data_IF_491051782769
#
_entry.id   IF_491051782769
#
_cell.length_a   1.000
_cell.length_b   1.000
_cell.length_c   1.000
_cell.angle_alpha   90.00
_cell.angle_beta   90.00
_cell.angle_gamma   90.00
#
_symmetry.space_group_name_H-M   'P 1'
#
loop_
_entity.id
_entity.type
_entity.pdbx_description
1 polymer ?
#
# COMPACT_ATOMS: atom_id res chain seq x y z
N UNK A 1 16.83 13.88 -37.58
CA UNK A 1 16.30 14.29 -36.24
C UNK A 1 16.25 13.52 -35.34
N UNK A 2 17.12 12.96 -34.48
CA UNK A 2 16.89 11.50 -33.70
C UNK A 2 16.36 11.84 -32.22
N UNK A 3 15.28 11.54 -31.88
CA UNK A 3 14.51 11.24 -30.77
C UNK A 3 15.18 9.99 -30.17
N UNK A 4 15.65 10.66 -29.13
CA UNK A 4 15.98 9.77 -27.48
C UNK A 4 14.86 8.85 -27.07
N UNK A 5 14.89 7.89 -27.03
CA UNK A 5 14.19 6.87 -26.78
C UNK A 5 14.69 6.85 -24.91
N UNK A 6 13.89 6.91 -24.02
CA UNK A 6 14.64 6.94 -22.65
C UNK A 6 15.02 5.30 -21.96
N UNK A 7 16.09 5.90 -21.18
CA UNK A 7 17.23 4.55 -20.49
C UNK A 7 16.29 3.72 -20.37
N UNK A 8 16.21 2.12 -20.37
CA UNK A 8 15.38 1.22 -19.55
C UNK A 8 15.71 0.58 -18.40
N UNK A 9 17.10 1.43 -17.99
CA UNK A 9 17.74 0.99 -16.70
C UNK A 9 17.01 1.82 -15.33
N UNK A 10 15.98 2.28 -15.24
CA UNK A 10 15.75 2.90 -14.32
C UNK A 10 14.36 1.98 -13.77
N UNK A 11 13.30 1.09 -14.98
CA UNK A 11 11.72 1.25 -14.32
C UNK A 11 12.03 0.14 -13.39
N UNK A 12 10.80 -0.13 -12.15
CA UNK A 12 10.73 -0.23 -10.81
C UNK A 12 10.12 -1.93 -11.18
N UNK A 13 9.95 -2.96 -10.54
CA UNK A 13 9.47 -4.32 -10.78
C UNK A 13 8.51 -4.24 -11.19
N UNK A 14 7.34 -3.02 -10.83
CA UNK A 14 6.01 -2.48 -10.84
C UNK A 14 5.76 -2.51 -12.85
N UNK A 15 6.81 -2.20 -13.57
CA UNK A 15 6.58 -1.37 -14.97
C UNK A 15 6.80 -2.78 -15.94
N UNK A 16 7.86 -3.90 -15.54
CA UNK A 16 7.85 -5.15 -16.19
C UNK A 16 6.45 -6.27 -16.14
N UNK A 17 6.15 -6.40 -15.01
CA UNK A 17 5.08 -7.12 -15.09
C UNK A 17 3.68 -6.60 -15.66
N UNK A 18 3.42 -5.48 -15.98
CA UNK A 18 2.31 -4.91 -16.71
C UNK A 18 2.94 -5.27 -18.19
N UNK A 19 4.13 -4.99 -18.69
CA UNK A 19 4.64 -5.50 -20.17
C UNK A 19 4.02 -7.29 -20.50
N UNK A 20 4.71 -7.74 -19.77
CA UNK A 20 4.30 -9.37 -19.84
C UNK A 20 2.73 -9.97 -19.94
N UNK A 21 2.15 -8.94 -19.43
CA UNK A 21 0.81 -9.58 -19.36
C UNK A 21 -0.13 -8.71 -20.87
N UNK A 22 0.84 -7.70 -21.23
CA UNK A 22 0.20 -6.88 -22.74
C UNK A 22 -0.07 -5.57 -22.23
N UNK A 23 0.06 -5.09 -20.70
CA UNK A 23 -0.74 -3.92 -20.33
C UNK A 23 0.19 -3.02 -20.71
N UNK A 24 -0.71 -1.80 -21.35
CA UNK A 24 0.48 -0.44 -21.49
C UNK A 24 0.79 0.09 -20.01
N UNK A 25 1.61 1.00 -19.79
CA UNK A 25 1.95 2.09 -18.71
C UNK A 25 1.14 2.66 -18.68
N UNK A 26 0.39 3.31 -19.86
CA UNK A 26 -0.83 4.39 -19.85
C UNK A 26 -2.32 4.09 -19.52
N UNK A 27 -2.35 4.46 -18.53
CA UNK A 27 -3.74 4.33 -17.63
C UNK A 27 -4.61 5.16 -18.85
N UNK A 28 -5.19 4.67 -20.05
CA UNK A 28 -5.93 5.53 -20.24
C UNK A 28 -7.16 5.95 -19.47
N UNK A 29 -7.69 7.29 -19.66
CA UNK A 29 -7.96 7.75 -18.66
C UNK A 29 -9.53 7.49 -18.75
N UNK A 30 -10.05 6.85 -19.93
CA UNK A 30 -11.71 6.15 -20.22
C UNK A 30 -11.91 5.13 -19.33
N UNK A 31 -11.08 4.44 -18.60
CA UNK A 31 -11.32 2.91 -17.67
C UNK A 31 -10.88 3.08 -16.68
N UNK A 32 -11.32 3.51 -15.64
CA UNK A 32 -10.97 3.22 -14.34
C UNK A 32 -11.31 1.73 -14.02
N UNK A 33 -10.51 1.13 -14.42
CA UNK A 33 -10.81 -0.33 -14.54
C UNK A 33 -9.41 -1.18 -13.97
N UNK A 34 -9.61 -1.93 -13.13
CA UNK A 34 -9.07 -3.42 -12.17
C UNK A 34 -7.64 -3.80 -13.80
N UNK A 35 -6.27 -4.26 -13.40
CA UNK A 35 -4.77 -3.97 -14.59
C UNK A 35 -5.31 -5.57 -15.79
N UNK A 36 -6.04 -6.29 -15.75
CA UNK A 36 -6.68 -7.11 -16.49
C UNK A 36 -7.90 -7.88 -16.26
N UNK A 37 -8.47 -7.81 -17.53
CA UNK A 37 -10.08 -7.63 -17.45
C UNK A 37 -10.81 -7.78 -15.78
N UNK A 38 -11.05 -6.88 -15.34
CA UNK A 38 -11.42 -6.86 -14.25
C UNK A 38 -10.83 -7.69 -13.13
N UNK A 39 -9.69 -7.99 -13.05
CA UNK A 39 -8.42 -8.34 -12.30
C UNK A 39 -7.04 -7.68 -12.11
N UNK A 40 -6.77 -7.20 -10.26
CA UNK A 40 -5.93 -6.05 -9.78
C UNK A 40 -4.80 -7.48 -10.31
N UNK A 41 -3.38 -6.48 -10.53
CA UNK A 41 -2.24 -7.37 -10.61
C UNK A 41 -1.21 -6.51 -9.47
N UNK A 42 -0.64 -7.62 -8.80
CA UNK A 42 0.18 -7.12 -7.89
C UNK A 42 1.63 -8.27 -7.87
N UNK A 43 2.37 -7.31 -8.24
CA UNK A 43 3.54 -8.25 -8.70
C UNK A 43 4.80 -8.11 -7.58
N UNK A 44 5.39 -9.10 -6.65
CA UNK A 44 6.10 -8.46 -5.85
C UNK A 44 7.71 -9.55 -6.26
N UNK A 45 8.52 -9.17 -5.97
CA UNK A 45 10.22 -10.20 -5.64
C UNK A 45 10.31 -10.65 -4.39
N UNK A 46 10.60 -11.69 -4.94
CA UNK A 46 11.17 -12.93 -3.62
C UNK A 46 12.82 -11.96 -3.42
N UNK A 47 12.91 -11.38 -2.41
CA UNK A 47 13.82 -11.06 -1.81
C UNK A 47 14.51 -12.36 -0.66
N UNK A 48 15.87 -12.98 -1.53
CA UNK A 48 16.64 -13.47 -0.09
C UNK A 48 17.35 -13.29 0.55
N UNK A 49 17.34 -11.98 1.01
CA UNK A 49 18.04 -10.90 1.71
C UNK A 49 16.60 -10.81 2.81
N UNK A 50 16.32 -11.00 3.93
CA UNK A 50 15.80 -11.09 5.58
C UNK A 50 15.58 -9.35 5.53
N UNK A 51 15.94 -8.41 4.96
CA UNK A 51 15.96 -7.13 5.38
C UNK A 51 14.95 -6.09 4.27
N UNK A 52 14.47 -6.64 2.78
CA UNK A 52 13.71 -6.20 2.46
C UNK A 52 11.86 -6.73 3.40
N UNK A 53 11.20 -4.98 4.13
CA UNK A 53 9.70 -5.59 4.69
C UNK A 53 9.37 -6.11 3.57
N UNK A 54 8.76 -7.37 3.85
CA UNK A 54 7.65 -8.20 3.24
C UNK A 54 6.33 -7.50 2.41
N UNK A 55 6.12 -6.68 3.15
CA UNK A 55 4.59 -6.12 3.26
C UNK A 55 3.96 -6.37 1.87
N UNK A 56 2.80 -6.78 2.02
CA UNK A 56 2.37 -6.16 0.72
C UNK A 56 1.39 -5.05 0.97
N UNK A 57 1.24 -4.03 -0.44
CA UNK A 57 0.02 -3.05 -0.25
C UNK A 57 -1.16 -3.07 -0.58
N UNK A 58 -1.76 -3.44 0.11
CA UNK A 58 -3.85 -3.63 0.06
C UNK A 58 -3.95 -2.63 -1.13
N UNK A 59 -3.81 -1.52 -0.75
CA UNK A 59 -5.07 -0.34 -1.40
C UNK A 59 -4.58 1.28 -0.36
N UNK A 60 -4.49 2.31 -1.48
CA UNK A 60 -4.56 3.63 -0.42
C UNK A 60 -5.84 4.34 0.02
N UNK A 61 -5.88 4.57 1.21
CA UNK A 61 -7.20 5.74 1.32
C UNK A 61 -6.76 6.46 2.80
N UNK A 62 -7.08 7.69 2.40
CA UNK A 62 -6.61 8.97 3.87
C UNK A 62 -8.11 8.58 4.79
N UNK A 63 -7.74 8.92 6.21
CA UNK A 63 -8.72 8.91 6.75
C UNK A 63 -9.72 10.47 6.84
N UNK A 64 -11.01 10.27 7.20
CA UNK A 64 -11.67 10.96 7.60
C UNK A 64 -10.63 12.35 8.70
N UNK A 65 -10.22 13.43 8.21
CA UNK A 65 -9.70 14.03 9.55
C UNK A 65 -10.69 14.53 10.31
N UNK A 66 -10.45 14.49 11.42
CA UNK A 66 -11.54 15.26 12.62
C UNK A 66 -11.32 16.52 12.23
N UNK A 67 -10.40 17.58 11.86
CA UNK A 67 -10.65 18.58 11.74
C UNK A 67 -9.97 19.19 10.37
N UNK A 68 -10.31 20.09 9.37
CA UNK A 68 -9.26 20.59 8.18
C UNK A 68 -8.49 21.35 8.87
N UNK A 69 -7.47 21.22 8.18
CA UNK A 69 -6.14 21.24 8.37
C UNK A 69 -5.89 21.47 6.97
N UNK A 70 -4.48 22.50 6.76
CA UNK A 70 -3.60 22.77 5.68
C UNK A 70 -2.48 21.47 6.01
N UNK A 71 -2.29 20.78 4.49
CA UNK A 71 -1.17 19.63 4.68
C UNK A 71 0.34 19.95 5.41
N UNK A 72 0.61 20.32 5.57
CA UNK A 72 2.03 21.44 6.37
C UNK A 72 1.79 21.22 7.97
N UNK A 73 0.64 21.85 7.93
CA UNK A 73 -0.02 22.26 9.51
C UNK A 73 0.04 20.75 10.43
N UNK A 74 -0.80 19.88 9.41
CA UNK A 74 -0.59 18.65 9.64
C UNK A 74 0.22 17.50 9.65
N UNK A 75 0.88 17.66 8.81
CA UNK A 75 2.73 17.30 8.87
C UNK A 75 3.58 17.53 10.30
N UNK A 76 3.40 18.73 10.74
CA UNK A 76 3.68 19.30 11.81
C UNK A 76 2.89 18.47 12.97
N UNK A 77 2.14 18.29 12.76
CA UNK A 77 1.54 17.71 14.16
C UNK A 77 1.69 16.02 14.64
N UNK A 78 2.12 15.33 12.87
CA UNK A 78 2.34 14.18 12.83
C UNK A 78 3.49 13.40 12.99
N UNK A 79 4.27 14.58 12.66
CA UNK A 79 5.97 13.99 12.01
C UNK A 79 6.56 14.70 13.31
N UNK A 80 8.10 14.63 12.84
CA UNK A 80 9.05 15.27 13.48
C UNK A 80 10.28 16.00 12.44
N UNK A 81 11.08 17.27 13.10
CA UNK A 81 11.67 17.66 12.34
C UNK A 81 12.82 16.70 11.97
N UNK A 82 13.51 16.96 11.05
CA UNK A 82 15.02 16.36 10.63
C UNK A 82 16.43 17.86 11.17
N UNK A 83 17.61 17.26 10.94
CA UNK A 83 18.57 18.34 11.65
C UNK A 83 18.29 19.42 10.77
N UNK A 84 17.98 19.58 9.84
CA UNK A 84 17.54 20.68 9.09
C UNK A 84 16.52 21.94 9.01
N UNK A 85 15.84 21.12 9.85
CA UNK A 85 14.29 21.83 10.52
C UNK A 85 13.43 21.45 9.77
N UNK A 86 13.35 20.59 8.51
CA UNK A 86 12.03 19.82 7.61
C UNK A 86 11.30 19.33 8.44
N UNK A 87 10.25 18.84 8.51
CA UNK A 87 9.06 18.41 9.03
C UNK A 87 9.17 16.61 7.57
N UNK A 88 9.03 15.33 8.70
CA UNK A 88 8.68 14.46 7.84
C UNK A 88 7.84 13.40 8.91
N UNK A 89 7.31 12.30 8.33
CA UNK A 89 6.32 11.39 8.82
C UNK A 89 6.62 10.55 7.95
N UNK A 90 7.67 9.41 8.05
CA UNK A 90 7.30 7.90 7.52
C UNK A 90 7.19 6.68 9.31
N UNK A 91 6.15 6.49 9.32
CA UNK A 91 5.69 5.72 10.63
C UNK A 91 4.30 4.98 10.23
N UNK A 92 4.46 3.83 10.66
CA UNK A 92 3.89 2.62 10.50
C UNK A 92 3.21 2.94 12.15
N UNK A 93 1.60 2.48 11.72
CA UNK A 93 0.73 3.04 12.97
C UNK A 93 0.03 1.71 12.98
N UNK A 94 0.15 0.87 14.29
CA UNK A 94 -0.74 -0.30 14.49
C UNK A 94 -1.53 -0.07 16.15
N UNK A 95 -2.22 -0.70 16.23
CA UNK A 95 -3.36 -0.94 17.77
C UNK A 95 -2.03 -0.26 18.66
N UNK A 96 -1.05 -0.44 18.28
CA UNK A 96 0.00 0.16 19.95
C UNK A 96 0.33 1.38 19.19
N UNK A 97 0.53 2.84 20.09
CA UNK A 97 1.26 3.69 19.85
C UNK A 97 2.60 3.18 19.63
N UNK A 98 3.02 4.35 18.66
CA UNK A 98 4.16 4.53 18.03
C UNK A 98 5.17 5.62 19.19
N UNK A 99 6.51 5.52 18.51
CA UNK A 99 7.33 6.37 19.02
C UNK A 99 6.81 7.97 18.80
N UNK A 100 5.84 8.57 17.76
CA UNK A 100 5.19 9.79 17.77
C UNK A 100 3.93 9.54 18.36
N UNK A 101 3.50 8.81 19.06
CA UNK A 101 1.97 8.54 19.85
C UNK A 101 0.96 8.09 19.20
N UNK A 102 1.22 7.89 17.64
CA UNK A 102 0.40 7.65 16.77
C UNK A 102 -0.14 6.11 17.33
N UNK A 103 -1.61 5.60 17.26
CA UNK A 103 -2.06 4.33 16.98
C UNK A 103 -3.24 4.60 16.27
N UNK A 104 -4.12 3.30 16.30
CA UNK A 104 -5.15 2.66 15.69
C UNK A 104 -5.90 1.90 16.66
N UNK A 105 -7.48 2.52 16.78
CA UNK A 105 -8.65 1.53 17.36
C UNK A 105 -9.24 0.84 16.69
N UNK A 106 -9.21 -0.43 16.69
CA UNK A 106 -10.19 -0.88 15.71
C UNK A 106 -11.91 -0.99 16.39
N UNK A 107 -13.11 -0.64 16.08
CA UNK A 107 -13.95 -0.33 16.57
C UNK A 107 -15.01 -1.43 16.38
N UNK A 108 -16.16 -2.10 17.42
CA UNK A 108 -17.05 -2.78 16.69
C UNK A 108 -18.30 -2.44 15.58
N UNK A 109 -18.59 -3.46 14.73
CA UNK A 109 -19.64 -3.53 13.89
C UNK A 109 -20.88 -2.59 14.62
N UNK A 110 -21.50 -1.28 14.21
CA UNK A 110 -21.18 -0.73 12.61
C UNK A 110 -19.83 0.25 12.44
N UNK A 111 -19.36 0.66 13.50
CA UNK A 111 -17.88 1.31 13.07
C UNK A 111 -17.07 0.80 12.70
N UNK A 112 -15.93 1.52 12.11
CA UNK A 112 -14.59 1.44 11.66
C UNK A 112 -13.00 1.65 12.02
N UNK A 113 -12.27 2.47 11.67
CA UNK A 113 -11.14 2.18 12.89
C UNK A 113 -10.98 3.93 12.49
N UNK A 114 -10.77 4.27 14.48
CA UNK A 114 -9.98 5.65 14.34
C UNK A 114 -8.23 5.58 14.44
N UNK A 115 -7.90 6.86 14.21
CA UNK A 115 -7.00 7.54 14.52
C UNK A 115 -6.04 8.08 15.46
N UNK A 116 -5.44 7.79 16.44
CA UNK A 116 -5.29 8.77 17.61
C UNK A 116 -3.68 8.70 17.18
N UNK A 117 -3.38 10.36 17.62
CA UNK A 117 -1.91 10.45 18.54
C UNK A 117 -2.43 11.11 19.78
N UNK A 118 -2.03 10.10 20.97
CA UNK A 118 -1.81 10.37 22.11
C UNK A 118 -3.31 10.59 22.99
N UNK A 119 -4.14 10.62 23.51
CA UNK A 119 -5.23 10.65 23.82
C UNK A 119 -6.24 11.52 22.50
N UNK A 120 -5.72 12.50 21.86
CA UNK A 120 -6.33 12.69 20.84
C UNK A 120 -6.80 11.87 19.89
N UNK A 121 -8.23 11.88 19.79
CA UNK A 121 -9.12 11.34 17.84
C UNK A 121 -8.33 12.23 17.33
N UNK A 122 -7.64 11.76 16.16
CA UNK A 122 -7.37 13.01 14.88
C UNK A 122 -7.95 12.44 13.35
N UNK A 123 -8.52 11.34 12.80
CA UNK A 123 -9.07 10.80 12.06
C UNK A 123 -9.54 9.64 12.22
N UNK A 124 -10.32 9.22 11.65
CA UNK A 124 -10.91 7.54 11.40
C UNK A 124 -11.62 7.04 9.89
N UNK A 125 -11.40 6.12 9.76
CA UNK A 125 -11.82 5.47 8.42
C UNK A 125 -13.57 4.70 8.71
N UNK A 126 -14.69 5.34 8.31
CA UNK A 126 -16.16 4.34 8.34
C UNK A 126 -15.76 3.32 7.32
N UNK A 127 -16.35 1.96 8.42
CA UNK A 127 -16.14 0.72 7.81
C UNK A 127 -17.22 0.59 6.54
N UNK A 128 -17.48 1.16 6.27
CA UNK A 128 -18.14 0.98 4.72
C UNK A 128 -17.52 1.76 3.42
N UNK A 129 -16.39 2.69 4.06
CA UNK A 129 -15.69 3.42 3.22
C UNK A 129 -14.39 2.51 3.07
N UNK A 130 -13.65 1.83 3.94
CA UNK A 130 -13.13 0.78 3.99
C UNK A 130 -13.64 -0.39 3.18
N UNK A 131 -14.49 -1.02 3.54
CA UNK A 131 -15.16 -2.04 2.76
C UNK A 131 -15.51 -1.64 0.93
N UNK A 132 -15.91 -0.56 0.41
CA UNK A 132 -15.92 -0.17 -0.83
C UNK A 132 -14.88 -0.11 -1.11
N UNK A 133 -13.52 0.26 -0.48
CA UNK A 133 -12.35 0.22 -1.32
C UNK A 133 -11.38 -0.65 -1.61
N UNK A 134 -12.14 -1.95 -0.29
CA UNK A 134 -11.55 -2.85 -0.33
C UNK A 134 -12.09 -3.70 -1.64
N UNK A 135 -13.48 -3.84 -1.68
CA UNK A 135 -14.08 -4.22 -2.93
C UNK A 135 -13.31 -3.97 -4.49
N UNK A 136 -13.38 -2.16 -4.42
CA UNK A 136 -12.92 -1.66 -5.70
C UNK A 136 -11.88 -2.32 -6.23
N UNK A 137 -10.58 -2.59 -4.91
CA UNK A 137 -9.57 -3.05 -6.08
C UNK A 137 -8.66 -4.57 -5.40
N UNK A 138 -9.87 -5.02 -4.79
CA UNK A 138 -9.37 -6.12 -4.40
C UNK A 138 -10.74 -7.56 -4.87
N UNK A 139 -11.99 -6.89 -5.19
CA UNK A 139 -12.82 -7.80 -6.11
C UNK A 139 -12.24 -9.10 -6.70
N UNK A 140 -10.94 -8.95 -7.58
CA UNK A 140 -10.68 -10.14 -8.14
C UNK A 140 -9.11 -9.56 -8.04
N UNK A 141 -8.21 -10.14 -7.61
CA UNK A 141 -6.74 -9.89 -7.47
C UNK A 141 -6.36 -10.98 -7.38
N UNK A 142 -4.69 -10.84 -8.03
CA UNK A 142 -3.84 -11.63 -8.80
C UNK A 142 -3.05 -11.45 -7.90
N UNK A 143 -2.04 -12.47 -7.08
CA UNK A 143 -0.31 -12.09 -6.41
C UNK A 143 0.55 -12.68 -7.33
N UNK A 144 1.56 -11.77 -7.73
CA UNK A 144 2.58 -13.16 -8.39
C UNK A 144 3.67 -12.75 -7.92
N UNK A 145 4.23 -13.93 -7.40
CA UNK A 145 5.79 -13.72 -6.75
C UNK A 145 6.71 -14.31 -7.70
N UNK A 146 7.94 -13.10 -7.80
CA UNK A 146 8.76 -13.47 -8.72
C UNK A 146 10.01 -13.22 -8.18
N UNK A 147 11.10 -13.94 -8.65
CA UNK A 147 12.83 -14.17 -8.56
C UNK A 147 13.51 -12.98 -9.62
N UNK A 148 14.72 -12.40 -9.20
CA UNK A 148 15.49 -11.60 -9.71
C UNK A 148 16.90 -12.07 -10.06
N UNK A 149 17.15 -11.74 -11.57
CA UNK A 149 18.84 -11.89 -11.39
C UNK A 149 19.12 -11.29 -12.05
N UNK A 150 20.45 -10.03 -11.59
CA UNK A 150 21.46 -9.38 -12.38
C UNK A 150 22.03 -9.58 -13.31
N UNK A 151 22.62 -10.23 -13.78
CA UNK A 151 23.59 -10.50 -15.12
C UNK A 151 23.91 -9.16 -15.68
N UNK A 152 25.21 -9.12 -16.50
CA UNK A 152 25.88 -7.77 -16.81
C UNK A 152 24.85 -7.03 -17.90
N UNK A 153 23.94 -8.45 -18.80
CA UNK A 153 23.24 -8.08 -20.07
C UNK A 153 21.98 -7.77 -19.27
N UNK A 154 21.89 -7.13 -18.16
CA UNK A 154 20.79 -6.92 -17.41
C UNK A 154 19.73 -7.54 -16.85
N UNK A 155 19.00 -6.99 -15.93
CA UNK A 155 18.34 -7.95 -15.05
C UNK A 155 17.11 -8.40 -15.43
N UNK A 156 17.03 -9.69 -15.15
CA UNK A 156 16.14 -10.75 -15.26
C UNK A 156 15.31 -11.57 -14.11
N UNK A 157 13.84 -11.98 -14.50
CA UNK A 157 12.88 -11.98 -14.05
C UNK A 157 12.01 -13.65 -13.99
N UNK A 158 12.05 -13.89 -13.03
CA UNK A 158 11.06 -15.18 -13.68
C UNK A 158 9.75 -15.55 -12.14
N UNK A 159 9.03 -15.78 -12.94
CA UNK A 159 7.90 -16.13 -12.41
C UNK A 159 7.51 -17.10 -11.50
N UNK A 160 7.45 -17.27 -10.36
CA UNK A 160 7.32 -18.26 -9.42
C UNK A 160 6.03 -19.30 -9.05
N UNK A 161 5.33 -18.03 -8.59
CA UNK A 161 4.19 -18.11 -7.80
C UNK A 161 2.95 -17.45 -7.96
N UNK A 162 1.86 -17.90 -7.84
CA UNK A 162 0.71 -16.74 -8.75
C UNK A 162 -0.41 -17.12 -7.93
N UNK A 163 -0.85 -15.99 -6.85
CA UNK A 163 -1.95 -16.57 -5.95
C UNK A 163 -3.28 -15.70 -6.29
N UNK A 164 -4.27 -16.22 -6.90
CA UNK A 164 -5.55 -15.78 -6.96
C UNK A 164 -6.68 -15.73 -6.44
N UNK A 165 -6.72 -14.27 -5.67
CA UNK A 165 -7.93 -14.02 -4.86
C UNK A 165 -8.94 -13.47 -4.97
N UNK A 166 -10.27 -13.76 -4.68
CA UNK A 166 -11.60 -13.34 -4.21
C UNK A 166 -12.59 -13.08 -3.48
N UNK A 167 -13.53 -12.04 -3.52
CA UNK A 167 -14.19 -11.35 -2.38
C UNK A 167 -13.49 -11.13 -1.40
N UNK A 168 -12.79 -10.33 -1.14
CA UNK A 168 -12.40 -9.77 0.07
C UNK A 168 -13.35 -9.58 1.41
N UNK A 169 -12.93 -9.62 2.70
CA UNK A 169 -14.34 -9.50 3.46
C UNK A 169 -13.63 -8.39 4.80
N UNK A 170 -14.67 -7.14 4.82
CA UNK A 170 -13.97 -6.64 5.65
C UNK A 170 -13.84 -6.37 7.10
N UNK A 171 -14.67 -7.58 7.50
CA UNK A 171 -14.43 -7.82 9.09
C UNK A 171 -13.11 -8.33 9.02
N UNK A 172 -12.98 -9.47 8.57
CA UNK A 172 -11.36 -9.83 8.36
C UNK A 172 -10.15 -8.96 8.15
N UNK A 173 -10.67 -7.78 7.76
CA UNK A 173 -9.33 -6.61 7.17
C UNK A 173 -9.81 -6.09 8.57
N UNK A 174 -10.64 -5.58 9.21
CA UNK A 174 -10.67 -4.87 10.72
C UNK A 174 -9.90 -5.88 11.63
N UNK A 175 -10.45 -6.98 11.36
CA UNK A 175 -9.74 -8.44 12.89
C UNK A 175 -8.03 -8.09 12.75
N UNK A 176 -7.73 -8.26 11.23
CA UNK A 176 -6.21 -8.35 10.70
C UNK A 176 -5.74 -6.84 11.60
N UNK A 177 -6.48 -5.87 11.46
CA UNK A 177 -5.39 -4.62 11.99
C UNK A 177 -5.66 -4.85 13.21
N UNK A 178 -6.68 -5.33 14.08
CA UNK A 178 -6.48 -5.09 15.41
C UNK A 178 -5.24 -6.53 15.87
N UNK A 179 -5.11 -7.28 15.18
CA UNK A 179 -4.13 -8.11 15.28
C UNK A 179 -2.73 -7.70 14.53
N UNK A 180 -2.52 -6.17 14.60
CA UNK A 180 -1.41 -5.93 13.62
C UNK A 180 -0.68 -6.78 12.75
N UNK A 181 -1.72 -7.44 12.16
CA UNK A 181 -1.42 -7.96 10.48
C UNK A 181 -1.52 -7.41 9.58
N UNK A 182 -2.59 -6.32 9.58
CA UNK A 182 -2.55 -5.00 8.77
C UNK A 182 -2.05 -4.22 9.09
N UNK A 183 -1.29 -3.22 8.17
CA UNK A 183 -0.92 -1.80 9.30
C UNK A 183 -1.10 -0.32 8.46
N UNK A 184 -1.43 0.83 8.52
CA UNK A 184 -1.26 2.15 8.37
C UNK A 184 0.05 2.31 8.18
N UNK A 185 0.32 3.36 6.77
CA UNK A 185 1.75 3.92 7.35
C UNK A 185 1.75 5.08 6.55
N UNK A 186 2.26 6.45 7.44
CA UNK A 186 2.17 7.96 7.09
C UNK A 186 3.79 7.94 6.28
N UNK A 187 3.52 8.22 4.89
CA UNK A 187 4.69 8.47 3.83
C UNK A 187 4.70 10.11 3.95
N UNK A 188 4.95 11.19 4.35
CA UNK A 188 4.52 12.92 4.20
C UNK A 188 6.53 13.10 4.42
N UNK A 189 6.62 14.37 3.79
CA UNK A 189 7.51 15.02 4.06
C UNK A 189 7.59 16.45 3.24
N UNK A 190 8.45 17.42 4.11
CA UNK A 190 8.23 18.72 3.78
C UNK A 190 9.50 18.88 2.47
N UNK A 191 8.45 19.30 1.32
CA UNK A 191 9.58 19.54 0.23
C UNK A 191 8.62 20.41 -0.88
N UNK A 192 8.96 21.38 -1.08
CA UNK A 192 10.22 22.48 -0.80
C UNK A 192 9.64 22.78 0.51
N UNK A 193 10.57 24.04 1.62
CA UNK A 193 9.44 24.26 2.83
C UNK A 193 8.33 24.85 2.63
N UNK A 194 7.34 24.29 3.49
CA UNK A 194 5.68 25.13 3.63
C UNK A 194 5.07 24.08 2.60
N UNK A 195 5.25 23.24 1.97
CA UNK A 195 5.04 22.35 1.29
C UNK A 195 5.39 20.65 1.29
N UNK A 196 4.11 20.05 1.48
CA UNK A 196 4.11 18.79 1.88
C UNK A 196 4.01 18.23 0.22
N UNK A 197 5.27 16.88 0.54
CA UNK A 197 5.37 15.69 -0.42
C UNK A 197 4.44 14.54 0.53
N UNK A 198 3.13 13.90 -0.35
CA UNK A 198 2.78 12.91 0.29
C UNK A 198 2.71 11.85 -0.77
N UNK A 199 2.98 10.91 0.00
CA UNK A 199 3.11 9.76 -1.09
C UNK A 199 1.75 8.99 -0.96
N UNK A 200 1.40 8.99 0.11
CA UNK A 200 -0.52 8.25 0.16
C UNK A 200 -0.37 7.70 1.43
N UNK A 201 -1.76 7.01 1.69
CA UNK A 201 -1.97 6.44 2.73
C UNK A 201 -1.84 5.12 2.99
N UNK A 202 -0.80 4.11 2.52
CA UNK A 202 -1.08 3.08 2.47
C UNK A 202 -1.70 2.14 3.61
N UNK A 203 -2.59 0.82 3.34
CA UNK A 203 -2.87 -0.20 4.11
C UNK A 203 -2.05 -1.27 3.65
N UNK A 204 -1.00 -1.66 4.61
CA UNK A 204 -0.27 -3.16 4.36
C UNK A 204 -0.46 -4.22 4.67
N UNK A 205 -0.29 -5.25 4.62
CA UNK A 205 0.06 -6.62 5.07
C UNK A 205 1.20 -6.77 5.46
N UNK A 206 1.15 -7.02 6.23
CA UNK A 206 2.54 -7.43 7.26
C UNK A 206 3.50 -8.54 6.36
N UNK A 207 3.05 -9.72 6.70
CA UNK A 207 3.29 -11.06 6.10
C UNK A 207 2.18 -11.32 4.84
N UNK A 208 3.08 -11.55 3.95
CA UNK A 208 1.72 -12.19 2.33
C UNK A 208 1.62 -13.76 2.41
N UNK A 209 1.84 -14.21 3.20
CA UNK A 209 1.39 -16.01 3.76
C UNK A 209 -0.04 -15.46 4.35
N UNK A 210 -0.21 -14.48 5.17
CA UNK A 210 -1.83 -14.11 5.86
C UNK A 210 -3.01 -13.64 4.70
N UNK A 211 -2.29 -13.58 3.62
CA UNK A 211 -2.88 -13.53 2.42
C UNK A 211 -4.58 -13.89 2.04
N UNK A 212 -4.68 -15.24 2.41
CA UNK A 212 -5.49 -15.92 2.50
C UNK A 212 -6.82 -15.94 3.92
N UNK A 213 -6.26 -15.12 5.03
CA UNK A 213 -7.03 -14.76 5.69
C UNK A 213 -8.06 -13.24 5.70
N UNK A 214 -7.41 -12.94 4.21
CA UNK A 214 -8.26 -11.11 3.94
C UNK A 214 -9.49 -12.32 2.89
N UNK A 215 -9.62 -13.06 2.46
CA UNK A 215 -10.24 -13.34 1.40
C UNK A 215 -11.49 -14.44 1.53
N UNK A 216 -12.69 -15.07 0.92
CA UNK A 216 -13.32 -15.85 0.88
C UNK A 216 -12.86 -17.14 0.19
N UNK A 217 -11.76 -16.52 -1.05
CA UNK A 217 -11.90 -17.53 -2.38
C UNK A 217 -10.12 -18.01 -2.34
N UNK A 218 -9.45 -17.90 -2.40
CA UNK A 218 -7.99 -18.29 -2.88
C UNK A 218 -7.52 -19.57 -3.73
N UNK A 219 -7.06 -19.31 -5.06
CA UNK A 219 -6.39 -20.35 -5.57
C UNK A 219 -4.91 -20.11 -5.38
N UNK A 220 -3.90 -21.35 -5.47
CA UNK A 220 -2.75 -21.18 -5.67
C UNK A 220 -1.97 -21.72 -6.84
N UNK A 221 -1.53 -20.91 -7.53
CA UNK A 221 -0.98 -21.84 -8.79
C UNK A 221 0.60 -21.61 -8.27
N UNK A 222 1.09 -23.36 -8.69
CA UNK A 222 2.85 -23.32 -8.18
C UNK A 222 3.46 -23.65 -9.70
N UNK A 223 4.04 -22.88 -10.05
CA UNK A 223 5.20 -23.42 -11.95
C UNK A 223 5.81 -24.09 -11.59
#
# INVERSE_FOLDING_TARGET
>A
MRLLAPNPERARPFQRGHAAAGISETRCPERPGADFHGIELKCKLKHDNRTATGKINLFQLAPCWATAQRGIDRLRMLGQQDADGRHSCYSQITTTANNLGLWLQAQLPPEGIRLHKDADRIGEWARERLAARLAEKHSRAVFVTAQSRCPASGTQYKYIELVYCERPDIQKFIDMVDLRRIVFEFTMTERPPGRVRNHGYPWRLVDPRELDRLFALQVKLRG
#
